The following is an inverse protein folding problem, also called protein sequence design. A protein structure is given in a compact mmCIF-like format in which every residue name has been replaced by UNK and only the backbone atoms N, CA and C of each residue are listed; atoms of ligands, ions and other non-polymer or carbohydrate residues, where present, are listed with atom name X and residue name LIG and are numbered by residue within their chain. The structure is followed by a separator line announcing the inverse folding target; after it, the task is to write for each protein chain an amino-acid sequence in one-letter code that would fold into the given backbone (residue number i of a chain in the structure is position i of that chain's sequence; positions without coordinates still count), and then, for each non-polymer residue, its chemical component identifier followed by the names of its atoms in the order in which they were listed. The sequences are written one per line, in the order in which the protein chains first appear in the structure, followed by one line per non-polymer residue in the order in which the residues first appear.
data_IF_501354898951
#
_entry.id   IF_501354898951
#
_cell.length_a   1.000
_cell.length_b   1.000
_cell.length_c   1.000
_cell.angle_alpha   90.00
_cell.angle_beta   90.00
_cell.angle_gamma   90.00
#
_symmetry.space_group_name_H-M   'P 1'
#
loop_
_entity.id
_entity.type
_entity.pdbx_description
1 polymer ?
#
# COMPACT_ATOMS: atom_id res chain seq x y z
N UNK A 1 21.97 -8.12 23.28
CA UNK A 1 22.45 -7.48 21.62
C UNK A 1 20.56 -6.94 21.44
N UNK A 2 20.77 -5.83 20.78
CA UNK A 2 19.03 -5.55 19.81
C UNK A 2 19.20 -6.41 19.24
N UNK A 3 17.86 -6.96 18.38
CA UNK A 3 17.38 -7.85 17.29
C UNK A 3 17.75 -7.09 16.21
N UNK A 4 18.14 -5.86 15.54
CA UNK A 4 18.57 -5.04 14.73
C UNK A 4 19.83 -5.23 14.61
N UNK A 5 20.74 -4.98 15.43
CA UNK A 5 22.27 -5.28 16.22
C UNK A 5 22.80 -7.07 15.61
N UNK A 6 21.79 -7.54 15.96
CA UNK A 6 22.00 -9.03 15.28
C UNK A 6 21.75 -9.54 13.59
N UNK A 7 20.96 -8.63 13.49
CA UNK A 7 20.88 -9.12 11.97
C UNK A 7 21.63 -8.12 11.01
N UNK A 8 21.87 -7.11 11.71
CA UNK A 8 23.61 -6.41 10.94
C UNK A 8 24.54 -7.15 11.14
N UNK A 9 24.73 -7.74 11.93
CA UNK A 9 26.15 -8.49 11.97
C UNK A 9 25.88 -9.79 11.31
N UNK A 10 24.74 -10.48 11.01
CA UNK A 10 24.57 -11.73 10.41
C UNK A 10 24.96 -11.26 8.93
N UNK A 11 23.99 -9.88 8.23
CA UNK A 11 24.34 -9.55 6.89
C UNK A 11 25.40 -9.01 6.58
N UNK A 12 26.30 -8.52 8.08
CA UNK A 12 27.85 -8.30 7.05
C UNK A 12 28.80 -9.47 6.93
N UNK A 13 28.48 -10.83 8.13
CA UNK A 13 28.64 -11.66 7.42
C UNK A 13 28.59 -12.94 6.24
N UNK A 14 27.65 -12.14 5.36
CA UNK A 14 27.12 -12.52 4.19
C UNK A 14 25.83 -13.61 4.10
N UNK A 15 25.20 -13.37 5.23
CA UNK A 15 23.70 -14.05 5.19
C UNK A 15 22.80 -13.34 4.07
N UNK A 16 22.11 -14.33 3.45
CA UNK A 16 21.58 -13.60 1.89
C UNK A 16 19.96 -13.22 2.70
N UNK A 17 20.08 -11.71 2.43
CA UNK A 17 18.67 -11.41 3.10
C UNK A 17 17.54 -11.35 2.42
N UNK A 18 17.89 -12.59 1.26
CA UNK A 18 16.54 -12.42 0.09
C UNK A 18 16.13 -14.00 0.61
N UNK A 19 16.98 -15.28 1.18
CA UNK A 19 16.52 -16.34 1.39
C UNK A 19 14.78 -16.06 2.21
N UNK A 20 14.31 -16.66 1.15
CA UNK A 20 12.95 -17.63 1.31
C UNK A 20 12.51 -18.77 2.11
N UNK A 21 11.49 -19.17 3.22
CA UNK A 21 11.26 -19.95 3.68
C UNK A 21 10.79 -20.84 3.03
N UNK A 22 10.94 -22.24 2.68
CA UNK A 22 10.15 -23.15 2.09
C UNK A 22 9.34 -23.89 3.40
N UNK A 23 7.65 -23.84 2.50
CA UNK A 23 6.41 -24.42 3.46
C UNK A 23 6.50 -26.20 3.25
N UNK A 24 6.36 -26.85 4.29
CA UNK A 24 6.09 -26.48 5.94
C UNK A 24 7.64 -26.09 6.48
N UNK A 25 7.48 -25.22 7.26
CA UNK A 25 8.16 -24.81 8.14
C UNK A 25 7.99 -25.77 9.62
N UNK A 26 9.42 -25.95 9.89
CA UNK A 26 8.78 -26.71 11.66
C UNK A 26 8.00 -26.21 12.37
N UNK A 27 7.56 -27.02 13.14
CA UNK A 27 6.63 -26.50 14.74
C UNK A 27 7.72 -25.74 15.37
N UNK A 28 8.98 -26.43 15.74
CA UNK A 28 10.04 -25.87 16.46
C UNK A 28 10.26 -24.71 15.60
N UNK A 29 10.67 -24.30 14.48
CA UNK A 29 10.53 -22.77 14.36
C UNK A 29 9.55 -21.64 14.66
N UNK A 30 8.42 -21.89 14.30
CA UNK A 30 6.75 -21.75 14.66
C UNK A 30 6.59 -20.81 16.10
N UNK A 31 7.44 -21.86 17.06
CA UNK A 31 6.85 -22.16 18.65
C UNK A 31 8.35 -21.05 18.90
N UNK A 32 9.82 -20.97 18.13
CA UNK A 32 10.16 -19.48 18.39
C UNK A 32 10.50 -18.56 18.00
N UNK A 33 9.93 -18.91 16.74
CA UNK A 33 10.01 -17.15 15.84
C UNK A 33 8.66 -16.65 17.07
N UNK A 34 7.36 -17.14 16.87
CA UNK A 34 6.31 -17.11 18.00
C UNK A 34 5.16 -16.00 16.17
N UNK A 35 5.37 -16.40 15.41
CA UNK A 35 4.75 -15.68 14.21
C UNK A 35 3.04 -15.12 14.93
N UNK A 36 2.66 -14.14 14.43
CA UNK A 36 1.12 -14.03 14.96
C UNK A 36 0.22 -13.67 13.74
N UNK A 37 -1.14 -13.51 13.44
CA UNK A 37 -2.00 -13.33 12.58
C UNK A 37 -1.65 -14.13 11.09
N UNK A 38 -1.45 -12.75 10.31
CA UNK A 38 -1.18 -13.14 8.84
C UNK A 38 -0.39 -13.93 8.42
N UNK A 39 0.83 -13.37 8.90
CA UNK A 39 2.31 -14.17 8.68
C UNK A 39 2.32 -15.25 8.83
N UNK A 40 1.56 -15.96 9.73
CA UNK A 40 2.18 -17.17 10.78
C UNK A 40 1.08 -18.31 9.56
N UNK A 41 0.06 -18.07 8.56
CA UNK A 41 -0.65 -18.44 8.08
C UNK A 41 -0.10 -18.83 6.71
N UNK A 42 1.02 -17.51 6.09
CA UNK A 42 1.93 -18.45 5.34
C UNK A 42 3.13 -18.81 5.45
N UNK A 43 3.85 -18.79 6.53
CA UNK A 43 4.95 -19.65 7.11
C UNK A 43 4.11 -21.32 7.36
N UNK A 44 3.18 -21.41 7.49
CA UNK A 44 2.37 -22.53 8.07
C UNK A 44 2.05 -23.25 6.37
N UNK A 45 1.29 -22.77 5.14
CA UNK A 45 1.13 -23.08 4.26
C UNK A 45 1.28 -22.45 2.78
N UNK A 46 2.13 -21.22 2.58
CA UNK A 46 2.76 -21.40 1.73
C UNK A 46 4.46 -21.10 1.72
N UNK A 47 5.08 -20.65 0.52
CA UNK A 47 6.18 -20.69 0.38
C UNK A 47 6.89 -19.56 -0.22
N UNK A 48 8.24 -19.23 0.13
CA UNK A 48 8.86 -18.55 -0.80
C UNK A 48 8.11 -16.16 0.32
N UNK A 49 8.78 -16.84 1.76
CA UNK A 49 8.47 -15.76 3.00
C UNK A 49 9.61 -15.45 3.20
N UNK A 50 10.12 -14.11 2.80
CA UNK A 50 11.29 -13.53 3.05
C UNK A 50 11.48 -12.90 4.51
N UNK A 51 12.23 -12.20 5.01
CA UNK A 51 12.50 -11.64 6.09
C UNK A 51 12.27 -10.40 5.88
N UNK A 52 12.32 -9.91 5.00
CA UNK A 52 11.58 -8.38 4.58
C UNK A 52 9.95 -8.40 4.70
N UNK A 53 9.30 -9.34 4.21
CA UNK A 53 7.93 -9.56 4.48
C UNK A 53 7.59 -9.71 5.98
N UNK A 54 8.35 -10.31 6.78
CA UNK A 54 8.31 -10.84 8.12
C UNK A 54 8.20 -9.36 9.02
N UNK A 55 9.25 -8.62 8.33
CA UNK A 55 9.45 -6.87 9.00
C UNK A 55 8.53 -5.95 8.69
N UNK A 56 7.33 -6.41 7.51
CA UNK A 56 6.22 -5.21 6.94
C UNK A 56 5.04 -5.80 7.67
N UNK A 57 5.30 -7.17 8.11
CA UNK A 57 4.10 -7.69 8.43
C UNK A 57 3.99 -7.48 9.98
N UNK A 58 5.01 -7.03 10.87
CA UNK A 58 5.63 -6.83 12.22
C UNK A 58 5.26 -5.15 12.50
N UNK A 59 5.33 -4.52 11.02
CA UNK A 59 5.45 -3.28 11.19
C UNK A 59 7.11 -2.69 11.37
N UNK A 60 7.91 -3.41 11.47
CA UNK A 60 9.21 -2.97 11.87
C UNK A 60 9.65 -2.03 10.58
N UNK A 61 9.47 -0.80 10.85
CA UNK A 61 10.21 -0.01 9.61
C UNK A 61 11.65 -0.52 9.48
N UNK A 62 12.02 -0.13 10.78
CA UNK A 62 14.12 -0.07 10.85
C UNK A 62 14.81 -0.92 10.51
N UNK A 63 13.95 -2.75 10.57
CA UNK A 63 14.55 -3.40 10.19
C UNK A 63 14.38 -3.66 8.29
N UNK A 64 13.02 -3.28 8.20
CA UNK A 64 12.54 -3.44 6.68
C UNK A 64 13.89 -2.01 5.88
N UNK A 65 14.72 -1.01 6.42
CA UNK A 65 15.34 -0.16 5.70
C UNK A 65 16.44 -1.03 5.96
N UNK A 66 16.70 -1.91 6.83
CA UNK A 66 18.29 -2.43 6.91
C UNK A 66 18.28 -3.61 6.05
N UNK A 67 16.95 -4.01 5.96
CA UNK A 67 16.86 -5.08 4.67
C UNK A 67 17.28 -4.41 3.51
N UNK A 68 16.70 -3.38 3.04
CA UNK A 68 16.32 -3.09 2.03
C UNK A 68 17.80 -2.23 1.29
N UNK A 69 18.33 -1.89 1.93
CA UNK A 69 19.50 -1.28 1.91
C UNK A 69 20.83 -2.30 1.94
N UNK A 70 20.20 -3.28 2.20
CA UNK A 70 21.46 -4.46 1.80
C UNK A 70 20.87 -5.17 0.65
N UNK A 71 20.01 -4.89 -0.12
CA UNK A 71 19.68 -5.45 -1.12
C UNK A 71 18.53 -6.59 -1.41
N UNK A 72 17.55 -6.30 -0.12
CA UNK A 72 16.07 -6.90 -0.19
C UNK A 72 15.34 -7.14 -1.34
N UNK A 73 15.17 -8.07 -2.05
CA UNK A 73 14.22 -7.83 -2.94
C UNK A 73 12.74 -7.39 -2.81
N UNK A 74 12.11 -5.88 -3.29
CA UNK A 74 10.51 -5.52 -2.74
C UNK A 74 9.57 -6.10 -3.20
N UNK A 75 9.91 -6.96 -4.63
CA UNK A 75 9.32 -7.45 -5.33
C UNK A 75 8.74 -9.38 -5.44
N UNK A 76 9.59 -9.51 -4.34
CA UNK A 76 9.30 -11.04 -4.07
C UNK A 76 8.14 -11.42 -3.71
N UNK A 77 7.27 -12.46 -4.12
CA UNK A 77 5.97 -12.82 -3.94
C UNK A 77 6.38 -14.38 -3.03
N UNK A 78 4.88 -14.71 -2.73
CA UNK A 78 5.02 -16.06 -2.38
C UNK A 78 4.24 -16.86 -3.36
N UNK A 79 4.73 -18.01 -3.18
CA UNK A 79 4.07 -18.91 -4.22
C UNK A 79 3.05 -19.89 -4.94
N UNK A 80 1.75 -19.78 -3.44
CA UNK A 80 0.57 -20.33 -3.32
C UNK A 80 -0.19 -18.96 -3.31
N UNK A 81 0.06 -18.04 -2.75
CA UNK A 81 -0.81 -16.60 -2.64
C UNK A 81 -0.52 -15.33 -3.31
N UNK A 82 0.72 -15.56 -4.17
CA UNK A 82 1.46 -14.27 -4.73
C UNK A 82 1.00 -13.15 -3.77
N UNK A 83 1.59 -13.80 -2.81
CA UNK A 83 1.84 -12.01 -1.57
C UNK A 83 3.03 -11.69 -1.12
N UNK A 84 2.97 -10.02 -1.04
CA UNK A 84 4.63 -9.39 -1.11
C UNK A 84 4.87 -8.54 0.15
N UNK A 85 5.71 -8.14 0.30
CA UNK A 85 6.16 -7.29 1.50
C UNK A 85 5.28 -5.72 1.43
N UNK A 86 4.67 -5.43 0.15
CA UNK A 86 4.06 -4.47 0.06
C UNK A 86 2.37 -5.01 0.35
N UNK A 87 1.79 -6.72 0.28
CA UNK A 87 0.51 -6.41 0.98
C UNK A 87 0.75 -6.72 2.34
N UNK A 88 1.97 -7.11 2.91
CA UNK A 88 1.94 -7.36 4.31
C UNK A 88 1.66 -5.90 4.98
N UNK A 89 2.19 -4.83 4.57
CA UNK A 89 2.28 -3.12 4.89
C UNK A 89 0.87 -2.92 4.82
N UNK A 90 0.26 -3.15 3.66
CA UNK A 90 -1.41 -2.43 3.06
C UNK A 90 -1.86 -2.89 4.68
N UNK A 91 -2.14 -4.74 4.49
CA UNK A 91 -3.15 -5.00 6.10
C UNK A 91 -2.78 -4.56 7.09
N UNK A 92 -1.68 -3.60 7.19
CA UNK A 92 -1.90 -2.94 7.95
C UNK A 92 -1.80 -1.63 8.42
N UNK A 93 -2.34 -1.24 7.48
CA UNK A 93 -2.65 -0.04 6.84
C UNK A 93 -0.83 1.20 7.01
N UNK A 94 0.18 0.15 7.06
CA UNK A 94 1.18 1.27 7.35
C UNK A 94 2.21 2.26 6.50
N UNK A 95 1.28 3.09 6.16
CA UNK A 95 1.81 4.07 4.95
C UNK A 95 3.22 4.29 4.89
N UNK A 96 4.22 4.80 6.11
CA UNK A 96 5.65 4.58 5.88
C UNK A 96 6.20 3.00 5.48
N UNK A 97 6.15 2.23 5.80
CA UNK A 97 6.08 1.14 5.40
C UNK A 97 6.26 0.41 4.06
N UNK A 98 4.85 1.18 3.24
CA UNK A 98 4.13 0.55 1.95
C UNK A 98 4.96 1.87 1.08
N UNK A 99 5.41 3.25 1.22
CA UNK A 99 5.98 3.86 0.64
C UNK A 99 7.70 3.30 0.69
N UNK A 100 8.08 2.94 2.10
CA UNK A 100 9.85 1.98 1.71
C UNK A 100 9.46 1.25 0.68
N UNK A 101 8.80 0.60 0.65
CA UNK A 101 8.25 -0.73 -0.32
C UNK A 101 7.92 -0.58 -1.59
N UNK A 102 7.89 0.84 -2.03
CA UNK A 102 7.61 1.49 -3.15
C UNK A 102 8.49 1.79 -3.67
N UNK A 103 10.21 2.39 -2.94
CA UNK A 103 11.28 2.97 -3.36
C UNK A 103 11.04 4.44 -3.35
N UNK A 104 10.13 4.86 -2.07
CA UNK A 104 9.78 6.06 -1.99
C UNK A 104 10.11 6.20 -0.50
N UNK A 105 11.07 7.35 -0.09
CA UNK A 105 11.86 7.84 1.51
C UNK A 105 10.80 8.18 2.08
N UNK A 106 10.23 7.31 3.27
CA UNK A 106 8.87 7.68 4.26
C UNK A 106 9.25 8.72 5.15
N UNK A 107 10.39 9.56 5.19
CA UNK A 107 10.58 10.85 5.76
C UNK A 107 10.48 12.14 4.99
N UNK A 108 10.47 11.57 3.11
CA UNK A 108 9.81 13.02 2.25
C UNK A 108 9.13 12.95 1.34
N UNK A 109 7.97 13.84 2.21
CA UNK A 109 6.65 14.33 1.36
C UNK A 109 6.65 15.12 0.49
N UNK A 110 6.61 14.97 -0.75
CA UNK A 110 6.71 16.09 -1.77
C UNK A 110 5.17 16.47 -1.42
N UNK A 111 4.12 15.89 -1.73
CA UNK A 111 2.97 15.98 -1.69
C UNK A 111 2.19 14.93 -1.04
N UNK A 112 0.72 15.16 -0.83
CA UNK A 112 -0.18 14.20 -0.31
C UNK A 112 -1.80 15.06 -0.98
N UNK A 113 -2.67 13.81 -0.61
CA UNK A 113 -3.86 13.78 -0.88
C UNK A 113 -4.72 14.38 0.13
N UNK A 114 -5.98 15.34 0.78
CA UNK A 114 -7.12 15.58 1.28
C UNK A 114 -8.10 14.65 0.71
N UNK A 115 -9.00 13.82 1.08
CA UNK A 115 -10.47 13.58 0.49
C UNK A 115 -11.15 13.94 2.07
N UNK A 116 -12.23 14.45 1.77
CA UNK A 116 -13.35 14.91 2.85
C UNK A 116 -14.78 13.96 2.25
N UNK A 117 -14.91 13.11 3.54
CA UNK A 117 -16.70 12.71 3.04
C UNK A 117 -17.57 13.51 3.11
N UNK A 118 -17.82 14.01 3.57
CA UNK A 118 -18.93 15.20 4.03
C UNK A 118 -18.85 16.23 2.97
N UNK A 119 -17.80 16.53 2.83
CA UNK A 119 -17.95 17.11 1.60
C UNK A 119 -17.71 17.14 -0.04
N UNK A 120 -17.53 15.76 -0.16
CA UNK A 120 -17.46 15.24 -1.64
C UNK A 120 -16.55 15.77 -2.53
N UNK A 121 -15.46 16.22 -1.63
CA UNK A 121 -13.95 16.95 -1.92
C UNK A 121 -12.49 15.91 -1.93
N UNK A 122 -11.81 16.41 -3.25
CA UNK A 122 -10.51 15.90 -2.70
C UNK A 122 -9.47 17.35 -3.03
N UNK A 123 -8.43 17.57 -2.27
CA UNK A 123 -7.90 18.38 -2.99
C UNK A 123 -5.95 17.34 -2.69
N UNK A 124 -5.39 18.45 -3.38
CA UNK A 124 -3.84 17.97 -3.63
C UNK A 124 -2.97 19.27 -2.90
N UNK A 125 -1.87 18.96 -2.39
CA UNK A 125 -0.97 19.55 -1.44
C UNK A 125 0.09 19.19 -2.06
N UNK A 126 0.78 20.28 -1.83
CA UNK A 126 2.58 20.37 -2.34
C UNK A 126 3.34 20.20 -1.19
N UNK A 127 4.31 20.19 -1.14
CA UNK A 127 5.27 19.99 -0.45
C UNK A 127 5.50 21.55 0.49
N UNK A 128 4.82 22.41 0.55
CA UNK A 128 5.43 24.05 1.15
C UNK A 128 3.79 23.71 1.87
N UNK A 129 3.06 23.12 1.41
CA UNK A 129 1.40 22.80 1.91
C UNK A 129 0.87 23.75 1.06
N UNK A 130 0.89 24.44 0.41
CA UNK A 130 0.20 24.98 -0.82
C UNK A 130 -1.10 24.04 -1.84
N UNK A 131 -2.03 24.50 -1.69
CA UNK A 131 -3.09 23.61 -2.54
C UNK A 131 -2.69 23.96 -3.96
N UNK A 132 -2.57 22.63 -4.36
CA UNK A 132 -1.91 22.15 -6.09
C UNK A 132 -3.20 22.43 -6.77
N UNK A 133 -4.41 21.52 -6.10
CA UNK A 133 -5.88 21.01 -6.89
C UNK A 133 -6.27 21.12 -6.00
N UNK A 134 -8.14 21.24 -6.34
CA UNK A 134 -8.95 21.33 -5.37
C UNK A 134 -9.93 20.43 -6.87
N UNK A 135 -10.89 19.13 -6.44
CA UNK A 135 -11.86 18.82 -7.16
C UNK A 135 -13.03 18.03 -6.45
N UNK A 136 -14.18 17.88 -7.07
CA UNK A 136 -15.19 17.13 -6.26
C UNK A 136 -14.73 15.52 -6.66
N UNK A 137 -15.39 15.09 -5.76
CA UNK A 137 -15.11 13.24 -5.74
C UNK A 137 -16.57 12.76 -5.59
N UNK A 138 -16.97 11.31 -6.36
CA UNK A 138 -17.88 10.63 -5.70
C UNK A 138 -17.47 9.42 -4.92
N UNK A 139 -17.86 9.10 -3.59
CA UNK A 139 -17.54 8.40 -2.76
C UNK A 139 -18.38 7.06 -2.96
N UNK A 140 -18.15 6.08 -2.44
CA UNK A 140 -18.93 4.79 -1.93
C UNK A 140 -20.59 5.17 -1.33
N UNK A 141 -21.29 5.07 -2.26
CA UNK A 141 -22.75 4.44 -1.42
C UNK A 141 -23.08 3.99 -0.50
N UNK A 142 -24.20 4.01 0.58
CA UNK A 142 -24.71 3.39 2.01
C UNK A 142 -24.60 1.93 1.49
N UNK A 143 -23.98 0.92 1.96
CA UNK A 143 -23.88 -0.73 1.92
C UNK A 143 -22.31 -0.59 1.12
N UNK A 144 -21.30 0.22 0.67
CA UNK A 144 -20.26 0.60 -0.44
C UNK A 144 -19.57 1.49 0.17
N UNK A 145 -19.08 1.81 1.48
CA UNK A 145 -18.76 3.30 2.07
C UNK A 145 -17.55 3.40 1.78
N UNK A 146 -16.51 4.06 1.28
CA UNK A 146 -15.30 4.58 0.98
C UNK A 146 -14.74 5.02 2.93
N UNK A 147 -14.02 4.03 3.67
CA UNK A 147 -13.75 4.18 4.66
C UNK A 147 -12.67 5.51 4.99
N UNK A 148 -12.98 6.01 5.89
CA UNK A 148 -12.39 6.77 6.49
C UNK A 148 -10.39 6.15 7.02
N UNK A 149 -9.36 7.03 6.74
CA UNK A 149 -7.90 6.58 7.60
C UNK A 149 -7.06 7.06 6.37
N UNK A 150 -5.52 6.54 6.41
CA UNK A 150 -4.18 6.94 5.88
C UNK A 150 -3.99 5.94 5.26
N UNK A 151 -3.89 5.81 3.36
CA UNK A 151 -3.59 5.02 2.27
C UNK A 151 -2.33 5.88 1.84
N UNK A 152 -2.09 4.77 0.83
CA UNK A 152 -0.22 5.03 0.10
C UNK A 152 -1.42 4.59 -1.43
N UNK A 153 -0.95 5.74 -2.45
CA UNK A 153 -1.39 5.14 -3.89
C UNK A 153 0.14 4.41 -4.05
N UNK A 154 -1.02 2.88 -4.48
CA UNK A 154 0.05 2.21 -4.38
C UNK A 154 -0.02 1.26 -6.24
N UNK A 155 -0.22 1.87 -6.89
CA UNK A 155 -0.52 1.26 -8.22
C UNK A 155 -1.05 2.37 -8.90
N UNK A 156 -0.53 2.41 -10.45
CA UNK A 156 -0.93 3.36 -11.28
C UNK A 156 -1.60 3.11 -12.90
N UNK A 157 -2.53 2.88 -13.20
CA UNK A 157 -2.74 2.64 -14.83
C UNK A 157 -4.02 3.39 -15.30
N UNK A 158 -3.28 3.98 -16.48
CA UNK A 158 -4.23 5.09 -17.58
C UNK A 158 -5.35 4.67 -18.03
N UNK A 159 -4.99 3.17 -18.15
CA UNK A 159 -6.74 3.04 -18.93
C UNK A 159 -6.45 1.14 -18.21
N UNK A 160 -7.38 1.21 -17.18
CA UNK A 160 -7.57 0.23 -16.19
C UNK A 160 -9.08 -0.31 -16.47
N UNK A 161 -9.83 -1.73 -16.52
CA UNK A 161 -11.07 -2.19 -16.36
C UNK A 161 -10.94 -2.98 -15.25
N UNK A 162 -11.93 -3.10 -13.90
CA UNK A 162 -12.27 -2.95 -12.99
C UNK A 162 -11.94 -4.49 -13.19
N UNK A 163 -11.56 -5.76 -12.11
CA UNK A 163 -11.82 -6.82 -11.91
C UNK A 163 -13.01 -7.22 -11.26
N UNK A 164 -13.57 -6.42 -10.76
CA UNK A 164 -15.35 -6.83 -10.24
C UNK A 164 -15.60 -6.60 -10.68
N UNK A 165 -16.28 -5.61 -11.63
CA UNK A 165 -17.24 -5.45 -11.90
C UNK A 165 -16.69 -5.89 -14.18
N UNK A 166 -17.13 -6.63 -14.58
CA UNK A 166 -17.00 -6.88 -15.53
C UNK A 166 -17.38 -5.72 -17.03
N UNK A 167 -16.29 -5.49 -17.39
CA UNK A 167 -16.52 -4.22 -18.82
C UNK A 167 -16.16 -3.05 -18.02
N UNK A 168 -16.66 -2.45 -17.00
CA UNK A 168 -16.38 -1.33 -16.35
C UNK A 168 -15.14 -0.90 -16.62
N UNK A 169 -14.81 0.35 -17.35
CA UNK A 169 -13.59 1.43 -17.48
C UNK A 169 -13.62 2.11 -16.07
N UNK A 170 -12.09 1.98 -15.87
CA UNK A 170 -11.67 3.11 -14.81
C UNK A 170 -10.52 3.90 -15.46
N UNK A 171 -10.34 4.74 -16.08
CA UNK A 171 -9.91 5.76 -16.66
C UNK A 171 -8.38 6.52 -15.64
N UNK A 172 -7.58 6.37 -15.70
CA UNK A 172 -6.46 7.21 -14.60
C UNK A 172 -6.90 6.47 -13.31
N UNK A 173 -6.56 4.93 -13.19
CA UNK A 173 -6.60 4.52 -12.23
C UNK A 173 -5.80 4.93 -11.07
N UNK A 174 -5.76 4.76 -9.69
CA UNK A 174 -5.22 5.01 -9.02
C UNK A 174 -5.19 4.13 -7.12
N UNK A 175 -4.66 2.72 -7.61
CA UNK A 175 -5.29 1.78 -5.98
C UNK A 175 -4.60 2.58 -5.31
N UNK A 176 -5.27 2.46 -3.63
CA UNK A 176 -5.21 2.76 -2.35
C UNK A 176 -4.97 1.03 -1.66
N UNK A 177 -3.49 1.37 -1.09
CA UNK A 177 -3.18 0.68 0.15
C UNK A 177 -3.19 -1.02 -0.66
N UNK A 178 -2.99 -1.52 -1.83
CA UNK A 178 -3.25 -2.54 -2.87
C UNK A 178 -4.57 -3.28 -2.78
N UNK A 179 -5.63 -2.69 -2.22
CA UNK A 179 -6.96 -3.03 -2.05
C UNK A 179 -7.49 -3.00 -3.46
N UNK A 180 -9.08 -2.95 -3.60
CA UNK A 180 -9.83 -2.75 -4.53
C UNK A 180 -10.69 -1.66 -5.02
N UNK A 181 -9.76 -0.69 -4.10
CA UNK A 181 -10.43 1.08 -3.96
C UNK A 181 -9.25 1.88 -4.71
N UNK A 182 -9.61 3.02 -5.23
CA UNK A 182 -8.80 3.67 -5.81
C UNK A 182 -9.37 4.89 -6.28
N UNK A 183 -8.79 5.88 -6.53
CA UNK A 183 -9.29 6.98 -7.66
C UNK A 183 -9.87 6.44 -8.66
N UNK A 184 -10.35 6.74 -9.72
CA UNK A 184 -10.46 6.91 -11.65
C UNK A 184 -11.16 8.06 -11.96
N UNK A 185 -11.07 8.34 -13.10
CA UNK A 185 -12.46 8.67 -13.64
C UNK A 185 -13.56 8.35 -13.63
N UNK A 186 -14.99 9.68 -13.42
CA UNK A 186 -16.07 8.97 -13.56
C UNK A 186 -17.05 9.79 -13.42
N UNK A 187 -18.50 9.76 -13.20
CA UNK A 187 -19.39 10.46 -12.98
C UNK A 187 -19.42 10.86 -11.45
N UNK A 188 -19.39 12.54 -11.19
CA UNK A 188 -19.66 12.50 -9.59
C UNK A 188 -20.97 13.40 -9.29
N UNK A 189 -22.02 12.84 -9.21
CA UNK A 189 -22.98 13.70 -8.72
C UNK A 189 -22.85 14.17 -7.43
N UNK A 190 -23.49 15.12 -6.91
CA UNK A 190 -23.09 15.84 -5.62
C UNK A 190 -23.56 15.06 -4.13
N UNK A 191 -22.94 13.29 -4.26
CA UNK A 191 -23.76 12.77 -3.41
C UNK A 191 -23.03 11.33 -3.56
N UNK A 192 -22.46 10.60 -2.59
CA UNK A 192 -21.82 8.91 -2.72
C UNK A 192 -22.33 8.07 -3.66
N UNK A 193 -22.01 7.70 -4.97
CA UNK A 193 -22.65 7.03 -5.78
C UNK A 193 -21.35 5.73 -6.29
N UNK A 194 -20.57 5.79 -5.47
CA UNK A 194 -19.39 4.81 -6.31
C UNK A 194 -19.65 3.42 -5.46
N UNK A 195 -19.03 2.04 -5.39
CA UNK A 195 -18.98 1.33 -4.79
C UNK A 195 -17.56 1.38 -3.79
N UNK A 196 -16.99 2.25 -3.34
CA UNK A 196 -16.31 2.27 -2.65
C UNK A 196 -14.95 2.88 -3.53
N UNK A 197 -14.85 3.06 -4.54
CA UNK A 197 -13.79 4.14 -5.12
C UNK A 197 -14.15 5.07 -5.09
N UNK A 198 -12.98 6.51 -5.07
CA UNK A 198 -13.31 7.63 -4.87
C UNK A 198 -13.39 8.26 -6.31
N UNK A 199 -14.33 8.39 -7.54
CA UNK A 199 -14.43 9.00 -8.79
C UNK A 199 -13.97 10.33 -8.72
N UNK A 200 -12.99 10.73 -9.91
CA UNK A 200 -12.68 12.27 -10.24
C UNK A 200 -13.80 12.54 -11.19
N UNK A 201 -14.04 13.66 -11.31
CA UNK A 201 -15.01 14.16 -12.87
C UNK A 201 -13.91 14.01 -13.96
N UNK A 202 -14.99 13.80 -15.17
CA UNK A 202 -13.48 13.99 -16.65
C UNK A 202 -12.69 15.57 -16.46
N UNK A 203 -13.20 16.17 -16.13
CA UNK A 203 -12.46 17.24 -16.67
C UNK A 203 -11.65 17.92 -15.53
N UNK A 204 -11.21 17.18 -14.48
CA UNK A 204 -10.26 17.17 -13.31
C UNK A 204 -9.43 16.15 -13.73
N UNK A 205 -9.73 14.98 -13.64
CA UNK A 205 -9.46 13.56 -13.81
C UNK A 205 -7.66 13.64 -14.18
N UNK A 206 -8.00 13.88 -15.32
CA UNK A 206 -6.22 14.09 -16.44
C UNK A 206 -5.06 15.09 -15.10
N UNK A 207 -5.53 16.27 -14.70
CA UNK A 207 -5.07 16.75 -14.48
C UNK A 207 -4.65 16.23 -12.73
N UNK A 208 -5.44 15.51 -12.30
CA UNK A 208 -5.45 15.09 -10.56
C UNK A 208 -4.19 13.93 -10.67
N UNK A 209 -4.41 13.36 -12.35
CA UNK A 209 -3.32 12.13 -12.43
C UNK A 209 -2.23 12.94 -12.91
N UNK A 210 -1.54 13.69 -13.47
CA UNK A 210 -0.49 14.16 -13.83
C UNK A 210 0.21 14.99 -12.45
N UNK A 211 -0.45 15.38 -11.45
CA UNK A 211 -0.02 16.24 -9.90
C UNK A 211 -0.09 14.81 -9.36
N UNK A 212 -0.58 13.70 -9.10
CA UNK A 212 -0.30 12.56 -8.30
C UNK A 212 0.63 11.42 -8.55
N UNK A 213 1.52 10.95 -7.60
CA UNK A 213 2.14 10.17 -7.81
C UNK A 213 2.08 8.36 -7.04
N UNK A 214 2.69 7.60 -7.44
CA UNK A 214 3.19 6.25 -6.52
C UNK A 214 3.66 6.75 -5.69
N UNK A 215 3.49 6.06 -4.65
CA UNK A 215 3.49 7.09 -2.82
C UNK A 215 3.02 7.61 -2.84
N UNK A 216 2.72 8.81 -3.26
CA UNK A 216 1.31 9.97 -2.42
C UNK A 216 0.90 9.42 -1.15
N UNK A 217 0.28 9.81 -0.20
CA UNK A 217 -0.15 9.59 1.22
C UNK A 217 -1.86 10.52 0.99
N UNK A 218 -2.21 9.67 0.94
CA UNK A 218 -3.73 9.75 0.73
C UNK A 218 -4.63 9.90 2.15
N UNK A 219 -5.06 11.20 2.68
CA UNK A 219 -6.08 11.39 4.03
C UNK A 219 -7.39 11.09 3.54
N UNK A 220 -7.94 10.46 4.55
CA UNK A 220 -9.63 10.51 4.33
C UNK A 220 -10.26 10.75 5.34
N UNK A 221 -11.15 12.04 5.09
CA UNK A 221 -11.78 12.14 6.64
C UNK A 221 -13.08 12.12 6.27
N UNK A 222 -13.51 11.63 7.39
CA UNK A 222 -15.41 11.76 7.72
C UNK A 222 -16.42 12.93 6.88
#
# INVERSE_FOLDING_TARGET
MNRIDLCRALVRKGADVNEAFVCPVTSAFLAWVRPVGFLKSHLKYDSGVTALMAAADSGNLEMAKLLVDHGATRSVRTSGKSFSAIGFAARRGDVKMMQLLLGIDPEYEERWIKVDLSEQRAWVYGIEGQMLLTTRVSTGKKGFRTEPGEFVITDRHRDHESNLYKGVRMPFFQRLNCSAIGFHEGYCPDHPASHGCLRIPPRSAGRFWDLTKLGDRVVITP
#
